data_IF_975491878494
#
_entry.id   IF_975491878494
#
_cell.length_a   1.000
_cell.length_b   1.000
_cell.length_c   1.000
_cell.angle_alpha   90.00
_cell.angle_beta   90.00
_cell.angle_gamma   90.00
#
_symmetry.space_group_name_H-M   'P 1'
#
loop_
_entity.id
_entity.type
_entity.pdbx_description
1 polymer ?
#
# COMPACT_ATOMS: atom_id res chain seq x y z
N UNK A 1 -33.70 16.15 9.05
CA UNK A 1 -32.22 16.61 8.90
C UNK A 1 -31.10 14.89 8.42
N UNK A 2 -30.09 15.42 7.88
CA UNK A 2 -29.45 14.14 7.57
C UNK A 2 -27.86 14.20 8.37
N UNK A 3 -27.65 13.56 8.98
CA UNK A 3 -26.30 13.72 10.29
C UNK A 3 -25.33 13.35 9.04
N UNK A 4 -25.52 12.04 8.64
CA UNK A 4 -24.36 12.28 7.23
C UNK A 4 -24.17 12.82 6.56
N UNK A 5 -24.65 13.61 5.83
CA UNK A 5 -24.57 14.70 5.32
C UNK A 5 -23.51 15.81 5.93
N UNK A 6 -23.55 16.15 7.01
CA UNK A 6 -22.40 16.87 7.98
C UNK A 6 -21.50 16.44 8.19
N UNK A 7 -21.42 15.48 8.71
CA UNK A 7 -19.99 14.17 8.40
C UNK A 7 -19.12 14.12 7.26
N UNK A 8 -19.98 13.53 6.15
CA UNK A 8 -19.38 13.78 4.90
C UNK A 8 -18.64 15.51 4.56
N UNK A 9 -19.03 16.18 5.02
CA UNK A 9 -18.46 17.97 4.71
C UNK A 9 -17.64 17.77 5.54
N UNK A 10 -17.58 17.70 6.54
CA UNK A 10 -16.59 17.69 7.80
C UNK A 10 -15.30 16.83 7.64
N UNK A 11 -15.55 15.61 7.44
CA UNK A 11 -14.38 14.57 6.74
C UNK A 11 -13.66 15.49 5.11
N UNK A 12 -14.08 16.21 4.93
CA UNK A 12 -12.99 16.66 3.71
C UNK A 12 -12.48 17.59 4.29
N UNK A 13 -12.60 18.48 5.50
CA UNK A 13 -11.76 19.48 6.48
C UNK A 13 -10.96 18.90 7.00
N UNK A 14 -11.35 18.25 8.21
CA UNK A 14 -10.86 17.57 8.92
C UNK A 14 -10.20 15.96 9.36
N UNK A 15 -9.43 15.69 10.14
CA UNK A 15 -9.35 14.28 10.19
C UNK A 15 -9.76 13.56 11.31
N UNK A 16 -10.85 14.07 12.11
CA UNK A 16 -11.34 13.35 12.88
C UNK A 16 -12.40 13.86 13.04
N UNK A 17 -13.92 13.70 13.20
CA UNK A 17 -15.05 14.01 13.40
C UNK A 17 -15.79 12.99 13.95
N UNK A 18 -16.07 13.72 15.51
CA UNK A 18 -16.62 13.22 16.29
C UNK A 18 -17.86 13.10 16.53
N UNK A 19 -19.15 11.60 16.23
CA UNK A 19 -20.61 12.24 16.86
C UNK A 19 -20.30 11.46 18.50
N UNK A 20 -21.04 12.65 19.37
CA UNK A 20 -21.24 12.27 20.65
C UNK A 20 -21.81 11.49 21.07
N UNK A 21 -21.52 10.57 22.25
CA UNK A 21 -21.83 9.08 22.58
C UNK A 21 -22.06 8.29 21.49
N UNK A 22 -21.53 8.27 20.34
CA UNK A 22 -21.50 7.16 19.25
C UNK A 22 -20.15 6.65 19.03
N UNK A 23 -19.24 7.40 18.13
CA UNK A 23 -18.13 7.31 18.12
C UNK A 23 -17.63 8.25 17.47
N UNK A 24 -16.15 7.87 16.61
CA UNK A 24 -15.47 8.55 15.73
C UNK A 24 -15.07 8.12 14.59
N UNK A 25 -15.04 9.07 13.17
CA UNK A 25 -14.55 8.69 12.19
C UNK A 25 -13.01 9.59 12.22
N UNK A 26 -12.06 9.25 11.78
CA UNK A 26 -10.75 9.44 11.72
C UNK A 26 -10.18 8.65 10.18
N UNK A 27 -9.66 9.96 9.92
CA UNK A 27 -9.08 9.79 8.72
C UNK A 27 -7.70 9.60 8.59
N UNK A 28 -6.56 9.05 7.57
CA UNK A 28 -5.18 8.99 7.31
C UNK A 28 -5.20 8.86 5.82
N UNK A 29 -4.30 10.17 5.53
CA UNK A 29 -4.26 10.08 4.24
C UNK A 29 -2.78 9.20 3.70
N UNK A 30 -3.23 8.49 2.82
CA UNK A 30 -2.77 7.62 1.81
C UNK A 30 -1.81 8.12 0.56
N UNK A 31 -0.61 7.90 0.39
CA UNK A 31 -0.27 7.81 -1.04
C UNK A 31 -0.62 6.95 -2.42
N UNK A 32 -0.42 7.95 -3.68
CA UNK A 32 -0.68 6.57 -4.47
C UNK A 32 -0.23 5.62 -4.69
N UNK A 33 -1.05 5.03 -4.64
CA UNK A 33 -0.64 3.20 -5.36
C UNK A 33 -0.84 2.95 -6.33
N UNK A 34 0.21 1.72 -6.68
CA UNK A 34 -0.10 1.00 -8.24
C UNK A 34 -0.61 -0.33 -7.64
N UNK A 35 -1.42 -0.77 -8.50
CA UNK A 35 -1.95 -2.53 -8.44
C UNK A 35 -0.95 -2.90 -9.59
N UNK A 36 -0.23 -3.98 -9.29
CA UNK A 36 0.92 -4.36 -10.54
C UNK A 36 0.23 -5.73 -10.90
N UNK A 37 -0.91 -6.28 -10.81
CA UNK A 37 -1.36 -6.99 -11.56
C UNK A 37 -2.60 -6.78 -12.49
N UNK A 38 -3.14 -5.86 -11.74
CA UNK A 38 -3.98 -4.58 -12.87
C UNK A 38 -3.06 -3.53 -13.86
N UNK A 39 -2.04 -3.21 -13.53
CA UNK A 39 -1.20 -2.07 -14.23
C UNK A 39 -2.11 -0.66 -13.91
N UNK A 40 -2.75 -0.67 -12.90
CA UNK A 40 -3.97 0.44 -11.89
C UNK A 40 -3.30 1.66 -11.22
N UNK A 41 -3.08 2.61 -11.90
CA UNK A 41 -2.62 3.50 -10.91
C UNK A 41 -4.15 4.33 -10.05
N UNK A 42 -3.51 4.43 -8.89
CA UNK A 42 -4.82 5.02 -7.88
C UNK A 42 -4.06 6.06 -7.06
N UNK A 43 -4.70 7.52 -7.71
CA UNK A 43 -4.47 8.41 -6.27
C UNK A 43 -4.03 8.23 -5.50
N UNK A 44 -3.50 9.48 -3.98
CA UNK A 44 -3.47 9.72 -2.97
C UNK A 44 -5.13 9.57 -2.78
N UNK A 45 -4.88 9.44 -1.26
CA UNK A 45 -6.79 9.09 -0.44
C UNK A 45 -6.36 9.47 0.17
N UNK A 46 -7.68 9.63 1.41
CA UNK A 46 -7.92 9.80 2.81
C UNK A 46 -8.93 8.27 2.85
N UNK A 47 -8.06 7.56 3.97
CA UNK A 47 -8.76 6.10 3.98
C UNK A 47 -9.23 6.42 5.61
N UNK A 48 -10.74 6.12 5.73
CA UNK A 48 -11.65 6.79 6.45
C UNK A 48 -12.14 5.12 7.43
N UNK A 49 -11.52 5.41 9.07
CA UNK A 49 -11.93 4.23 10.06
C UNK A 49 -12.64 4.89 10.75
N UNK A 50 -13.41 4.23 11.82
CA UNK A 50 -14.50 4.41 12.48
C UNK A 50 -14.29 3.97 13.69
N UNK A 51 -14.05 4.48 14.87
CA UNK A 51 -14.04 4.26 16.09
C UNK A 51 -14.69 4.69 17.28
N UNK A 52 -15.37 3.50 17.82
CA UNK A 52 -16.58 3.84 19.32
C UNK A 52 -15.88 3.89 20.24
N UNK A 53 -14.85 4.34 20.38
CA UNK A 53 -14.08 4.79 22.12
C UNK A 53 -14.31 6.36 22.07
N UNK A 54 -14.22 7.37 20.01
CA UNK A 54 -14.03 8.21 20.58
C UNK A 54 -15.59 9.12 20.46
N UNK A 55 -16.16 9.28 21.88
CA UNK A 55 -16.93 9.23 22.16
C UNK A 55 -18.15 11.14 22.66
N UNK A 56 -16.34 11.64 23.35
CA UNK A 56 -15.84 12.84 24.09
C UNK A 56 -16.54 14.14 22.96
N UNK A 57 -17.75 14.69 23.33
CA UNK A 57 -18.12 15.84 22.11
C UNK A 57 -16.53 16.86 22.65
N UNK A 58 -16.31 16.99 21.40
CA UNK A 58 -15.00 18.29 20.92
C UNK A 58 -15.92 19.12 20.48
N UNK A 59 -17.09 19.52 19.97
CA UNK A 59 -18.01 20.47 19.68
C UNK A 59 -17.99 20.71 17.90
N UNK A 60 -17.73 19.97 17.49
CA UNK A 60 -17.05 20.00 15.87
C UNK A 60 -17.88 20.25 15.09
N UNK A 61 -18.77 19.09 15.21
CA UNK A 61 -19.77 18.31 14.53
C UNK A 61 -21.11 19.56 15.01
N UNK A 62 -21.73 19.61 16.81
CA UNK A 62 -22.34 20.52 17.14
C UNK A 62 -22.36 21.83 16.16
N UNK A 63 -20.99 22.53 16.13
CA UNK A 63 -21.04 23.91 15.80
C UNK A 63 -21.38 23.84 14.53
N UNK A 64 -20.87 22.97 14.14
CA UNK A 64 -21.01 22.90 11.98
C UNK A 64 -22.42 22.61 11.99
N UNK A 65 -23.21 22.05 12.78
CA UNK A 65 -25.19 21.82 12.05
C UNK A 65 -25.24 23.10 12.56
N UNK A 66 -24.90 23.70 13.98
CA UNK A 66 -25.56 25.06 14.77
C UNK A 66 -25.59 26.14 14.07
N UNK A 67 -24.43 26.33 12.79
CA UNK A 67 -23.94 27.72 11.75
C UNK A 67 -24.58 27.29 10.81
N UNK A 68 -24.69 26.33 10.47
CA UNK A 68 -24.95 25.42 9.08
C UNK A 68 -26.81 25.42 9.21
N UNK A 69 -27.33 25.20 9.98
CA UNK A 69 -28.88 25.21 10.36
C UNK A 69 -29.54 26.84 10.84
N UNK A 70 -28.85 27.50 11.28
CA UNK A 70 -28.99 28.83 11.93
C UNK A 70 -29.85 28.11 13.32
N UNK A 71 -29.22 27.71 14.21
CA UNK A 71 -29.92 27.37 15.17
C UNK A 71 -28.49 27.11 16.27
N UNK A 72 -29.41 27.33 17.89
CA UNK A 72 -28.58 27.26 18.92
C UNK A 72 -27.63 25.64 19.23
N UNK A 73 -26.43 26.47 19.50
CA UNK A 73 -25.72 24.95 20.15
C UNK A 73 -26.37 23.92 20.67
N UNK A 74 -27.47 24.05 21.59
CA UNK A 74 -27.74 23.66 22.66
C UNK A 74 -28.90 22.62 21.16
N UNK A 75 -29.47 23.14 20.52
CA UNK A 75 -31.11 22.41 19.25
C UNK A 75 -30.09 21.82 19.02
N UNK A 76 -28.74 21.93 18.23
CA UNK A 76 -27.98 21.03 17.63
C UNK A 76 -27.53 19.82 18.19
N UNK A 77 -27.36 19.92 19.03
CA UNK A 77 -26.52 19.15 20.47
C UNK A 77 -27.66 18.10 20.84
N UNK A 78 -28.64 18.46 20.83
CA UNK A 78 -30.26 17.72 21.05
C UNK A 78 -31.07 16.88 19.84
N UNK A 79 -30.43 17.37 18.76
CA UNK A 79 -30.94 16.83 16.66
C UNK A 79 -29.73 15.03 16.65
N UNK A 80 -28.54 16.20 17.05
CA UNK A 80 -27.27 14.77 17.57
C UNK A 80 -27.94 14.01 18.31
N UNK A 81 -28.35 14.05 19.46
CA UNK A 81 -28.52 12.83 20.33
C UNK A 81 -29.41 11.66 19.71
N UNK A 82 -30.36 12.67 19.09
CA UNK A 82 -31.89 12.41 18.98
C UNK A 82 -31.15 11.04 17.63
N UNK A 83 -30.49 11.62 16.72
CA UNK A 83 -30.24 10.78 15.91
C UNK A 83 -29.12 9.89 16.10
N UNK A 84 -28.44 9.94 17.11
CA UNK A 84 -27.55 9.04 17.51
C UNK A 84 -28.26 7.82 18.82
N UNK A 85 -29.38 8.15 19.12
CA UNK A 85 -30.40 7.16 19.84
C UNK A 85 -31.33 6.17 18.31
N UNK A 86 -31.79 7.33 17.70
CA UNK A 86 -32.38 6.29 16.16
C UNK A 86 -30.57 5.05 15.92
N UNK A 87 -29.69 5.61 15.66
CA UNK A 87 -29.07 4.77 15.24
C UNK A 87 -28.88 3.75 16.05
N UNK A 88 -28.41 3.78 17.17
CA UNK A 88 -28.17 2.86 18.11
C UNK A 88 -29.25 1.95 18.39
N UNK A 89 -30.80 2.10 17.85
CA UNK A 89 -31.38 0.86 17.81
C UNK A 89 -32.04 0.48 16.59
N UNK A 90 -31.51 1.20 15.65
CA UNK A 90 -31.63 0.70 14.19
C UNK A 90 -30.18 0.00 13.80
N UNK A 91 -29.26 -0.24 14.33
CA UNK A 91 -28.02 -0.75 13.78
C UNK A 91 -28.09 -2.78 14.31
N UNK A 92 -29.09 -2.25 15.42
CA UNK A 92 -29.39 -4.24 15.90
C UNK A 92 -30.20 -4.77 15.02
N UNK A 93 -31.00 -4.30 13.78
CA UNK A 93 -31.64 -4.68 13.35
C UNK A 93 -31.33 -4.58 11.67
N UNK A 94 -30.47 -3.53 11.46
CA UNK A 94 -30.10 -3.52 9.94
C UNK A 94 -28.65 -2.70 10.01
N UNK A 95 -28.10 -2.77 8.23
CA UNK A 95 -26.94 -1.42 8.68
C UNK A 95 -27.24 -0.11 8.55
N UNK A 96 -26.36 0.85 9.08
CA UNK A 96 -26.75 2.14 9.31
C UNK A 96 -26.09 2.76 8.33
N UNK A 97 -26.58 3.53 7.01
CA UNK A 97 -25.86 4.18 5.63
C UNK A 97 -25.49 5.78 6.33
N UNK A 98 -24.65 5.97 6.13
CA UNK A 98 -23.98 7.12 6.83
C UNK A 98 -23.12 7.67 5.39
N UNK A 99 -24.23 7.93 4.11
CA UNK A 99 -24.36 8.62 3.40
C UNK A 99 -23.28 8.25 2.39
N UNK A 100 -22.66 8.67 1.79
CA UNK A 100 -21.23 8.76 0.85
C UNK A 100 -20.18 8.09 1.79
N UNK A 101 -20.08 8.41 3.20
CA UNK A 101 -19.17 7.97 3.92
C UNK A 101 -18.68 6.40 4.00
N UNK A 102 -19.88 5.48 4.05
CA UNK A 102 -19.69 4.06 4.38
C UNK A 102 -20.75 3.74 4.67
N UNK A 103 -20.79 2.14 5.43
CA UNK A 103 -22.21 1.83 6.37
C UNK A 103 -21.31 1.10 7.51
N UNK A 104 -21.93 1.12 8.95
CA UNK A 104 -22.56 0.64 9.75
C UNK A 104 -23.00 -0.69 10.24
N UNK A 105 -22.10 -1.77 10.61
CA UNK A 105 -23.09 -2.98 10.71
C UNK A 105 -22.57 -3.30 12.62
N UNK A 106 -23.59 -4.43 13.05
CA UNK A 106 -22.50 -5.10 14.15
C UNK A 106 -21.94 -6.01 13.72
N UNK A 107 -21.21 -6.94 14.53
CA UNK A 107 -20.73 -8.02 14.25
C UNK A 107 -21.31 -8.90 15.80
N UNK A 108 -21.47 -10.56 15.66
CA UNK A 108 -21.48 -11.04 16.26
C UNK A 108 -21.08 -10.79 17.83
N UNK A 109 -20.17 -9.96 18.07
CA UNK A 109 -19.59 -9.65 19.36
C UNK A 109 -20.22 -8.07 19.87
N UNK A 110 -21.37 -7.63 19.09
CA UNK A 110 -21.75 -6.24 19.13
C UNK A 110 -21.36 -5.34 19.07
N UNK A 111 -20.00 -5.56 18.22
CA UNK A 111 -19.18 -4.25 17.86
C UNK A 111 -19.42 -3.66 16.46
N UNK A 112 -19.35 -2.54 16.34
CA UNK A 112 -19.35 -1.86 15.40
C UNK A 112 -18.45 -1.65 14.44
N UNK A 113 -18.89 -2.39 13.24
CA UNK A 113 -17.36 -1.90 12.25
C UNK A 113 -18.13 -1.35 11.10
N UNK A 114 -17.02 -0.97 10.80
CA UNK A 114 -17.31 -0.18 9.45
C UNK A 114 -16.70 -0.30 8.34
N UNK A 115 -17.28 -0.33 7.17
CA UNK A 115 -17.35 -0.43 6.04
C UNK A 115 -17.15 1.14 4.84
N UNK A 116 -15.74 1.68 5.10
CA UNK A 116 -15.77 2.62 4.13
C UNK A 116 -16.30 2.64 2.19
N UNK A 117 -17.37 3.79 2.18
CA UNK A 117 -17.13 3.53 0.82
C UNK A 117 -15.62 4.12 0.00
N UNK A 118 -15.54 3.28 -0.38
CA UNK A 118 -14.02 3.82 -1.72
C UNK A 118 -14.40 4.69 -2.99
N UNK A 119 -15.64 5.10 -2.92
CA UNK A 119 -16.46 5.62 -4.72
C UNK A 119 -15.74 7.16 -4.32
N UNK A 120 -15.58 7.40 -3.32
CA UNK A 120 -16.09 8.75 -2.41
C UNK A 120 -14.34 8.92 -2.01
N UNK A 121 -13.44 10.16 -2.75
CA UNK A 121 -11.73 10.17 -2.19
C UNK A 121 -12.27 11.71 -1.35
N UNK A 122 -12.20 11.39 -0.41
CA UNK A 122 -12.00 12.90 0.63
C UNK A 122 -11.21 13.59 0.65
N UNK A 123 -9.92 13.25 0.08
CA UNK A 123 -8.57 14.02 -0.10
C UNK A 123 -8.57 15.28 -1.07
N UNK A 124 -8.84 16.40 -0.84
CA UNK A 124 -8.77 17.71 -1.24
C UNK A 124 -7.94 17.50 -2.53
N UNK A 125 -6.72 17.73 -1.80
CA UNK A 125 -5.29 17.54 -2.60
C UNK A 125 -5.74 16.63 -4.47
N UNK A 126 -6.72 15.79 -3.75
CA UNK A 126 -6.74 14.85 -5.34
C UNK A 126 -7.88 14.91 -5.42
N UNK A 127 -8.32 15.91 -5.83
CA UNK A 127 -9.55 16.49 -6.89
C UNK A 127 -9.55 15.99 -7.79
N UNK A 128 -9.77 15.82 -8.98
CA UNK A 128 -9.99 15.50 -10.52
C UNK A 128 -8.77 14.66 -10.99
N UNK A 129 -8.05 14.05 -9.53
CA UNK A 129 -7.49 12.78 -9.95
C UNK A 129 -8.64 11.14 -10.09
N UNK A 130 -8.24 10.59 -10.97
CA UNK A 130 -8.92 9.18 -11.27
C UNK A 130 -7.61 8.01 -11.60
N UNK A 131 -7.96 7.06 -11.48
CA UNK A 131 -7.44 5.47 -11.32
C UNK A 131 -7.40 5.55 -12.95
N UNK A 132 -5.93 5.27 -13.27
CA UNK A 132 -5.50 5.01 -14.98
C UNK A 132 -4.79 3.67 -14.65
N UNK A 133 -5.94 3.08 -15.64
CA UNK A 133 -5.19 2.02 -16.20
C UNK A 133 -4.07 1.81 -17.22
N UNK A 134 -2.57 1.58 -17.04
CA UNK A 134 -1.77 1.53 -17.84
C UNK A 134 -1.28 0.36 -18.32
N UNK A 135 -0.99 0.36 -19.62
CA UNK A 135 -0.39 -1.05 -20.52
C UNK A 135 1.09 -1.32 -19.64
N UNK A 136 1.35 -2.66 -19.78
CA UNK A 136 2.56 -2.79 -18.76
C UNK A 136 4.07 -2.79 -20.17
N UNK A 137 4.79 -1.92 -19.49
CA UNK A 137 5.67 -1.48 -20.55
C UNK A 137 6.58 -2.81 -20.44
N UNK A 138 6.57 -3.72 -21.51
CA UNK A 138 7.28 -4.48 -22.10
C UNK A 138 9.32 -4.18 -22.15
N UNK A 139 9.75 -4.23 -20.84
CA UNK A 139 10.90 -3.92 -20.94
C UNK A 139 11.57 -4.87 -21.52
N UNK A 140 12.19 -4.70 -22.98
CA UNK A 140 13.03 -5.48 -23.45
C UNK A 140 14.73 -5.53 -22.27
N UNK A 141 14.76 -6.75 -21.97
CA UNK A 141 15.94 -6.27 -21.14
C UNK A 141 16.66 -6.61 -21.75
N UNK A 142 17.27 -6.27 -23.06
CA UNK A 142 18.72 -6.91 -23.73
C UNK A 142 19.77 -7.46 -22.41
N UNK A 143 19.40 -8.85 -23.04
CA UNK A 143 20.31 -9.98 -21.99
C UNK A 143 21.49 -9.42 -22.87
N UNK A 144 21.92 -8.44 -21.80
CA UNK A 144 24.38 -8.18 -21.95
C UNK A 144 24.57 -9.17 -22.19
N UNK A 145 25.39 -9.98 -22.78
CA UNK A 145 25.91 -11.47 -22.74
C UNK A 145 27.19 -10.60 -21.62
N UNK A 146 27.58 -11.17 -20.96
CA UNK A 146 28.84 -10.64 -20.02
C UNK A 146 29.76 -11.21 -20.93
N UNK A 147 30.44 -10.50 -21.33
CA UNK A 147 31.90 -9.92 -22.53
C UNK A 147 32.98 -10.96 -21.14
N UNK A 148 32.66 -12.00 -21.18
CA UNK A 148 33.87 -13.15 -20.93
C UNK A 148 34.73 -12.90 -21.63
N UNK A 149 36.09 -12.46 -21.08
CA UNK A 149 37.45 -11.84 -20.84
C UNK A 149 37.31 -13.39 -21.83
N UNK A 150 38.01 -13.73 -23.19
CA UNK A 150 38.33 -14.71 -24.27
C UNK A 150 39.60 -14.38 -23.36
N UNK A 151 40.03 -15.31 -22.26
CA UNK A 151 41.13 -15.42 -22.01
C UNK A 151 41.81 -16.70 -22.63
N UNK A 152 42.54 -15.48 -23.91
CA UNK A 152 43.64 -16.18 -24.80
C UNK A 152 44.47 -17.66 -24.27
N UNK A 153 43.91 -18.67 -24.53
CA UNK A 153 44.35 -19.97 -24.12
C UNK A 153 45.98 -20.13 -24.75
N UNK A 154 46.82 -19.43 -23.79
CA UNK A 154 48.55 -19.60 -24.26
C UNK A 154 48.64 -20.88 -24.69
N UNK A 155 48.98 -21.19 -25.99
CA UNK A 155 49.19 -22.24 -26.21
C UNK A 155 50.85 -22.78 -26.07
N UNK A 156 50.95 -23.33 -24.40
CA UNK A 156 52.06 -23.88 -24.31
C UNK A 156 52.70 -24.69 -25.34
N UNK A 157 53.84 -24.43 -25.98
CA UNK A 157 54.31 -25.27 -26.77
C UNK A 157 54.62 -26.68 -26.03
N UNK A 158 53.78 -27.17 -26.32
CA UNK A 158 54.62 -28.58 -25.25
C UNK A 158 55.62 -29.35 -26.08
N UNK A 159 56.74 -29.64 -24.90
CA UNK A 159 57.89 -29.36 -25.16
C UNK A 159 58.36 -31.06 -26.58
N UNK A 160 58.52 -30.43 -27.55
CA UNK A 160 58.93 -31.76 -28.88
C UNK A 160 58.87 -33.24 -27.94
N UNK A 161 58.18 -34.66 -28.57
CA UNK A 161 58.32 -35.29 -28.01
C UNK A 161 59.55 -36.22 -28.22
N UNK A 162 60.35 -35.66 -29.25
CA UNK A 162 61.67 -36.00 -29.42
C UNK A 162 62.71 -35.81 -28.11
N UNK A 163 62.53 -34.61 -27.46
CA UNK A 163 63.40 -34.15 -25.98
C UNK A 163 63.00 -34.78 -24.76
N UNK A 164 62.07 -35.74 -24.64
CA UNK A 164 61.23 -36.72 -23.63
C UNK A 164 62.41 -37.50 -23.77
N UNK A 165 62.92 -37.97 -24.80
CA UNK A 165 63.72 -39.70 -24.58
C UNK A 165 65.55 -39.23 -24.98
N UNK A 166 65.50 -37.77 -24.99
CA UNK A 166 67.23 -37.63 -25.54
C UNK A 166 67.93 -37.62 -24.27
N UNK A 167 67.40 -37.53 -23.36
CA UNK A 167 67.81 -37.54 -22.07
C UNK A 167 68.12 -38.97 -21.64
N UNK A 168 67.05 -39.84 -21.30
CA UNK A 168 67.69 -41.25 -20.97
C UNK A 168 68.40 -42.09 -22.15
N UNK A 169 68.48 -41.73 -23.23
CA UNK A 169 69.21 -42.06 -23.91
C UNK A 169 70.80 -42.17 -24.39
N UNK A 170 71.09 -40.60 -23.89
CA UNK A 170 72.29 -40.23 -23.79
C UNK A 170 72.82 -40.96 -22.01
N UNK A 171 72.04 -41.02 -21.30
CA UNK A 171 72.59 -41.76 -20.12
C UNK A 171 72.94 -43.47 -20.16
N UNK A 172 72.18 -43.80 -21.09
CA UNK A 172 72.68 -45.08 -22.00
C UNK A 172 73.92 -45.37 -22.29
N UNK A 173 73.87 -44.52 -23.20
CA UNK A 173 74.79 -44.10 -24.30
C UNK A 173 76.45 -44.19 -22.81
N UNK A 174 76.19 -43.32 -22.16
CA UNK A 174 77.67 -43.17 -20.91
C UNK A 174 77.76 -44.26 -20.30
N UNK A 175 76.47 -44.95 -20.07
CA UNK A 175 76.89 -46.47 -19.02
C UNK A 175 77.27 -47.14 -19.65
N UNK A 176 77.14 -47.48 -21.22
CA UNK A 176 77.58 -48.55 -21.86
C UNK A 176 79.19 -48.43 -22.24
N UNK A 177 79.52 -47.25 -21.99
CA UNK A 177 80.96 -46.71 -22.41
C UNK A 177 82.08 -46.78 -21.18
N UNK A 178 81.43 -46.74 -20.44
CA UNK A 178 82.05 -46.95 -19.07
C UNK A 178 82.40 -48.33 -18.33
N UNK A 179 81.21 -49.27 -18.73
CA UNK A 179 81.41 -50.66 -18.80
C UNK A 179 82.19 -51.59 -19.69
N UNK A 180 82.58 -51.13 -20.17
CA UNK A 180 83.75 -51.53 -21.25
C UNK A 180 85.52 -51.08 -21.51
N UNK A 181 86.06 -50.62 -19.89
CA UNK A 181 87.48 -50.87 -19.90
C UNK A 181 87.77 -51.38 -18.71
#
# INVERSE_FOLDING_TARGET
>A
MNLANYISDLLYRYNCVIIPDFGGFVTNKIGAKVNETSNTFYPPAKQITFNSHLKVNDGLLTNYIASSENITFEKASRIIALSVTEWKNEINTKPIQIGAVGVLTLNENNQIIFEPNTTVNYLTESFGLTSVASESIKRNIAKVKPLIPILKKENKKGIPTFIKYAAPAAIMLTLSFAGNN
#
